data_IF_055134547167
#
_entry.id   IF_055134547167
#
_cell.length_a   1.000
_cell.length_b   1.000
_cell.length_c   1.000
_cell.angle_alpha   90.00
_cell.angle_beta   90.00
_cell.angle_gamma   90.00
#
_symmetry.space_group_name_H-M   'P 1'
#
loop_
_entity.id
_entity.type
_entity.pdbx_description
1 polymer ?
#
# COMPACT_ATOMS: atom_id res chain seq x y z
N UNK A 1 3.26 7.31 5.13
CA UNK A 1 1.63 6.82 5.42
C UNK A 1 1.14 7.92 5.99
N UNK A 2 1.24 8.30 7.44
CA UNK A 2 0.16 9.11 7.88
C UNK A 2 0.03 10.27 7.39
N UNK A 3 0.96 11.07 6.85
CA UNK A 3 0.97 12.29 6.14
C UNK A 3 0.19 12.18 4.46
N UNK A 4 0.09 11.12 3.70
CA UNK A 4 -1.06 10.98 2.71
C UNK A 4 -2.18 10.36 3.00
N UNK A 5 -2.57 9.76 4.46
CA UNK A 5 -3.52 9.61 4.82
C UNK A 5 -3.97 10.92 5.88
N UNK A 6 -3.79 11.90 6.03
CA UNK A 6 -4.37 13.14 6.32
C UNK A 6 -3.81 14.17 5.08
N UNK A 7 -3.46 13.72 4.34
CA UNK A 7 -3.53 14.28 3.00
C UNK A 7 -3.03 16.04 3.10
N UNK A 8 -1.95 16.02 3.98
CA UNK A 8 -0.84 16.97 4.52
C UNK A 8 0.01 16.98 2.79
N UNK A 9 -0.07 18.62 2.94
CA UNK A 9 0.70 19.29 1.28
C UNK A 9 1.94 19.88 2.09
N UNK A 10 2.74 19.01 1.29
CA UNK A 10 4.18 19.49 1.48
C UNK A 10 4.95 20.64 0.68
N UNK A 11 5.71 21.12 1.13
CA UNK A 11 6.48 22.53 0.38
C UNK A 11 7.43 21.68 -0.86
N UNK A 12 7.92 20.87 -0.77
CA UNK A 12 8.51 19.36 -1.73
C UNK A 12 8.03 18.00 -1.77
N UNK A 13 8.47 17.85 -2.62
CA UNK A 13 8.08 16.07 -2.67
C UNK A 13 8.78 14.99 -1.83
N UNK A 14 8.04 14.19 -0.82
CA UNK A 14 8.87 13.28 0.13
C UNK A 14 9.06 12.39 -0.95
N UNK A 15 9.68 11.06 -0.23
CA UNK A 15 10.17 9.77 -0.91
C UNK A 15 9.10 9.00 -1.58
N UNK A 16 7.55 9.28 -1.49
CA UNK A 16 7.30 8.72 -2.42
C UNK A 16 6.07 9.35 -3.26
N UNK A 17 6.58 10.23 -3.17
CA UNK A 17 6.00 11.42 -4.36
C UNK A 17 7.33 11.75 -5.18
N UNK A 18 8.38 11.41 -4.94
CA UNK A 18 9.34 11.35 -5.55
C UNK A 18 9.11 10.07 -6.87
N UNK A 19 8.41 8.93 -6.31
CA UNK A 19 8.29 7.84 -7.18
C UNK A 19 7.01 8.45 -7.85
N UNK A 20 6.04 8.60 -7.59
CA UNK A 20 4.72 8.51 -8.30
C UNK A 20 5.31 9.77 -9.26
N UNK A 21 6.12 10.85 -9.07
CA UNK A 21 6.56 11.62 -10.03
C UNK A 21 7.45 11.26 -10.99
N UNK A 22 8.54 10.09 -10.37
CA UNK A 22 9.19 9.27 -11.36
C UNK A 22 8.32 8.86 -12.42
N UNK A 23 7.36 7.89 -12.01
CA UNK A 23 6.41 6.62 -12.44
C UNK A 23 5.69 7.60 -13.70
N UNK A 24 4.93 8.64 -13.22
CA UNK A 24 3.98 9.91 -14.15
C UNK A 24 5.13 9.97 -15.31
N UNK A 25 6.58 10.56 -15.36
CA UNK A 25 7.60 11.40 -15.74
C UNK A 25 7.81 9.97 -16.98
N UNK A 26 7.46 8.40 -16.71
CA UNK A 26 8.01 7.83 -17.87
C UNK A 26 6.53 6.81 -17.92
N UNK A 27 5.40 7.56 -17.70
CA UNK A 27 4.44 7.48 -18.34
C UNK A 27 4.13 5.35 -18.21
N UNK A 28 4.80 5.24 -16.73
CA UNK A 28 3.92 3.83 -16.03
C UNK A 28 3.37 4.12 -14.99
N UNK A 29 1.98 3.26 -14.97
CA UNK A 29 1.12 3.01 -14.20
C UNK A 29 1.20 2.08 -13.38
N UNK A 30 0.85 2.25 -12.04
CA UNK A 30 0.24 1.29 -11.42
C UNK A 30 -0.95 0.68 -11.46
N UNK A 31 -1.17 -0.70 -11.51
CA UNK A 31 -2.85 -0.84 -11.49
C UNK A 31 -3.19 -1.20 -10.30
N UNK A 32 -2.46 -2.17 -9.02
CA UNK A 32 -2.63 -2.73 -8.06
C UNK A 32 -1.35 -3.04 -7.37
N UNK A 33 -1.80 -3.02 -5.69
CA UNK A 33 -0.87 -3.60 -5.01
C UNK A 33 -1.14 -4.63 -4.32
N UNK A 34 -0.34 -5.79 -4.07
CA UNK A 34 -0.44 -7.01 -3.38
C UNK A 34 0.00 -7.59 -2.23
N UNK A 35 -0.50 -7.61 -0.96
CA UNK A 35 0.42 -8.27 -0.32
C UNK A 35 0.56 -9.61 -0.50
N UNK A 36 1.53 -9.92 -0.55
CA UNK A 36 1.34 -11.41 -1.43
C UNK A 36 1.80 -12.54 -0.37
N UNK A 37 2.51 -12.64 0.39
CA UNK A 37 3.26 -13.42 1.32
C UNK A 37 3.34 -12.78 3.26
N UNK A 38 3.76 -14.12 4.18
CA UNK A 38 4.17 -14.07 5.17
C UNK A 38 5.32 -15.21 5.09
N UNK A 39 6.42 -14.73 5.49
CA UNK A 39 7.89 -15.37 5.76
C UNK A 39 8.19 -14.69 6.77
N UNK A 40 8.50 -16.01 8.17
CA UNK A 40 9.24 -16.13 9.49
C UNK A 40 9.13 -14.60 9.81
N UNK A 41 7.28 -14.15 9.98
CA UNK A 41 6.60 -12.64 10.61
C UNK A 41 6.72 -11.66 9.43
N UNK A 42 7.84 -12.18 8.83
CA UNK A 42 7.89 -10.79 7.76
C UNK A 42 6.70 -10.78 6.56
N UNK A 43 6.00 -9.59 6.32
CA UNK A 43 5.29 -9.18 5.40
C UNK A 43 5.63 -9.16 4.20
N UNK A 44 5.32 -9.47 2.74
CA UNK A 44 6.09 -9.18 1.70
C UNK A 44 4.68 -8.48 0.62
N UNK A 45 4.86 -7.79 -0.03
CA UNK A 45 4.14 -7.08 -1.15
C UNK A 45 4.73 -6.70 -2.50
N UNK A 46 3.86 -6.80 -3.50
CA UNK A 46 4.70 -6.47 -4.76
C UNK A 46 3.56 -5.02 -5.58
N UNK A 47 3.94 -3.94 -5.91
CA UNK A 47 3.61 -3.26 -6.99
C UNK A 47 3.36 -3.88 -8.56
N UNK A 48 2.27 -3.90 -8.95
CA UNK A 48 2.17 -4.25 -10.27
C UNK A 48 1.84 -2.85 -11.26
N UNK A 49 3.55 -2.67 -11.76
CA UNK A 49 3.53 -1.93 -12.92
C UNK A 49 3.10 -2.13 -13.85
N UNK A 50 2.32 -1.27 -14.53
CA UNK A 50 1.54 -1.27 -15.80
C UNK A 50 2.49 -0.44 -16.53
N UNK A 51 2.49 -1.34 -18.51
CA UNK A 51 3.71 -0.70 -19.29
C UNK A 51 3.01 -1.14 -20.30
N UNK A 52 2.19 0.41 -20.97
CA UNK A 52 1.42 -0.63 -21.94
C UNK A 52 0.14 -1.81 -21.40
N UNK A 53 0.25 -2.74 -21.56
CA UNK A 53 -0.35 -3.94 -21.49
C UNK A 53 0.25 -4.67 -20.52
N UNK A 54 1.15 -4.57 -20.65
CA UNK A 54 1.88 -5.38 -19.25
C UNK A 54 2.07 -5.30 -18.19
N UNK A 55 1.74 -6.06 -17.38
CA UNK A 55 2.25 -6.27 -15.44
C UNK A 55 3.24 -6.38 -14.89
N UNK A 56 4.60 -5.83 -14.95
CA UNK A 56 5.54 -5.73 -14.23
C UNK A 56 5.44 -5.86 -12.83
N UNK A 57 5.29 -7.04 -11.82
CA UNK A 57 5.48 -7.45 -10.03
C UNK A 57 6.87 -6.34 -9.54
N UNK A 58 6.66 -5.65 -8.96
CA UNK A 58 8.27 -5.40 -8.40
C UNK A 58 7.79 -5.75 -6.93
N UNK A 59 8.35 -6.64 -6.27
CA UNK A 59 9.09 -6.46 -4.96
C UNK A 59 9.30 -4.78 -3.63
N UNK A 60 7.91 -5.37 -2.72
CA UNK A 60 7.93 -3.97 -2.25
C UNK A 60 7.64 -4.79 -0.35
N UNK A 61 7.90 -3.95 0.29
CA UNK A 61 7.83 -3.57 2.17
C UNK A 61 6.22 -3.80 1.94
N UNK A 62 5.48 -4.24 2.58
CA UNK A 62 3.58 -3.41 2.19
C UNK A 62 3.43 -2.41 3.02
N UNK A 63 4.26 -1.36 3.77
CA UNK A 63 3.95 0.06 4.06
C UNK A 63 4.35 0.84 3.09
N UNK A 64 5.52 0.60 1.91
CA UNK A 64 5.51 1.53 1.02
C UNK A 64 4.89 1.34 -0.11
N UNK A 65 4.55 0.21 -0.28
CA UNK A 65 3.31 -0.22 -1.27
C UNK A 65 1.87 0.51 -0.97
N UNK A 66 1.44 0.41 0.22
CA UNK A 66 0.27 1.21 0.64
C UNK A 66 0.69 2.61 0.66
N UNK A 67 1.93 3.04 1.18
CA UNK A 67 2.10 4.71 0.79
C UNK A 67 2.25 5.00 -0.46
N UNK A 68 2.30 4.42 -1.59
CA UNK A 68 2.58 4.53 -2.82
C UNK A 68 0.62 4.85 -3.53
N UNK A 69 0.40 3.77 -2.97
CA UNK A 69 -1.33 3.22 -3.11
C UNK A 69 -2.27 4.37 -2.56
N UNK A 70 -2.35 4.89 -1.66
CA UNK A 70 -2.48 6.15 -1.05
C UNK A 70 -2.38 7.34 -1.79
N UNK A 71 -1.41 7.62 -2.33
CA UNK A 71 -1.20 8.64 -3.49
C UNK A 71 -1.54 8.39 -4.72
N UNK A 72 -1.61 7.13 -5.27
CA UNK A 72 -1.84 7.20 -6.80
C UNK A 72 -3.15 6.59 -6.74
N UNK A 73 -4.10 6.75 -5.81
CA UNK A 73 -5.46 6.40 -5.35
C UNK A 73 -5.45 4.79 -6.01
N UNK A 74 -4.46 3.77 -5.69
CA UNK A 74 -4.93 2.50 -6.69
C UNK A 74 -5.51 1.46 -5.56
N UNK A 75 -5.91 0.59 -6.04
CA UNK A 75 -6.70 -0.99 -5.14
C UNK A 75 -5.16 -2.00 -4.71
N UNK A 76 -5.49 -2.23 -3.13
CA UNK A 76 -5.12 -2.43 -2.27
C UNK A 76 -5.74 -4.30 -1.79
N UNK A 77 -4.72 -4.98 -2.59
CA UNK A 77 -5.40 -6.82 -2.44
C UNK A 77 -4.29 -7.14 -1.41
N UNK A 78 -5.04 -8.63 -1.25
CA UNK A 78 -4.06 -9.44 -0.06
C UNK A 78 -4.46 -10.55 -0.57
N UNK A 79 -3.31 -11.28 -0.32
CA UNK A 79 -3.65 -13.10 -0.85
C UNK A 79 -4.78 -13.78 0.05
N UNK A 80 -5.57 -14.36 -0.43
CA UNK A 80 -6.53 -15.33 0.75
C UNK A 80 -5.54 -16.04 1.92
N UNK A 81 -4.69 -16.85 1.44
CA UNK A 81 -4.03 -17.60 1.95
C UNK A 81 -3.25 -16.70 3.27
N UNK A 82 -3.15 -15.53 3.02
CA UNK A 82 -2.58 -14.45 4.35
C UNK A 82 -3.72 -14.17 5.42
N UNK A 83 -5.06 -13.90 4.75
CA UNK A 83 -6.02 -13.61 5.62
C UNK A 83 -6.59 -15.02 6.20
N UNK A 84 -5.84 -16.18 6.26
CA UNK A 84 -6.09 -17.31 6.50
C UNK A 84 -5.42 -17.92 7.81
N UNK A 85 -3.56 -16.86 7.25
CA UNK A 85 -2.71 -17.64 8.33
C UNK A 85 -2.51 -17.06 9.56
N UNK A 86 -3.52 -15.82 9.32
CA UNK A 86 -4.13 -15.04 11.10
C UNK A 86 -5.66 -15.92 11.13
N UNK A 87 -5.83 -16.17 12.27
CA UNK A 87 -6.82 -16.43 12.75
C UNK A 87 -7.99 -15.32 12.02
N UNK A 88 -8.96 -15.65 11.12
CA UNK A 88 -10.21 -14.77 10.68
C UNK A 88 -10.67 -14.44 11.59
N UNK A 89 -11.14 -14.80 12.52
CA UNK A 89 -11.55 -13.96 13.82
C UNK A 89 -10.73 -12.92 15.05
N UNK A 90 -9.47 -13.23 14.51
CA UNK A 90 -8.53 -11.81 14.97
C UNK A 90 -8.57 -10.42 14.38
N UNK A 91 -8.51 -10.87 12.57
CA UNK A 91 -8.61 -9.65 11.42
C UNK A 91 -9.99 -9.17 11.67
N UNK A 92 -11.14 -10.04 12.23
CA UNK A 92 -12.41 -9.44 11.82
C UNK A 92 -12.64 -8.83 13.13
N UNK A 93 -11.87 -9.50 14.40
CA UNK A 93 -12.71 -8.72 15.78
C UNK A 93 -11.88 -7.36 15.82
N UNK A 94 -10.22 -7.53 15.13
CA UNK A 94 -9.71 -5.88 14.88
C UNK A 94 -10.46 -5.22 14.08
N UNK A 95 -11.06 -5.52 12.83
CA UNK A 95 -11.38 -4.92 11.80
C UNK A 95 -12.70 -4.13 12.89
N UNK A 96 -13.56 -5.07 13.18
CA UNK A 96 -14.53 -4.37 13.89
C UNK A 96 -14.47 -3.39 14.92
N UNK A 97 -13.38 -3.78 15.77
CA UNK A 97 -12.66 -2.73 16.89
C UNK A 97 -11.66 -1.52 15.99
N UNK A 98 -11.91 -1.26 15.32
CA UNK A 98 -11.23 -0.07 14.71
C UNK A 98 -11.53 1.27 14.61
N UNK A 99 -11.16 2.09 15.13
CA UNK A 99 -12.11 3.72 15.48
C UNK A 99 -10.80 4.41 14.33
N UNK A 100 -11.72 5.39 14.29
CA UNK A 100 -11.11 6.84 13.18
C UNK A 100 -10.30 6.87 13.99
N UNK A 101 -9.69 7.18 15.41
CA UNK A 101 -8.83 7.84 16.27
C UNK A 101 -7.49 6.91 15.93
N UNK A 102 -7.53 5.69 15.74
CA UNK A 102 -6.54 4.38 15.19
C UNK A 102 -5.89 4.94 13.95
N UNK A 103 -6.73 5.86 13.17
CA UNK A 103 -5.65 5.73 12.01
C UNK A 103 -4.46 7.41 12.23
N UNK A 104 -4.82 7.69 13.48
CA UNK A 104 -3.69 8.68 13.81
C UNK A 104 -4.40 9.96 14.27
N UNK A 105 -4.24 10.67 15.49
CA UNK A 105 -4.22 11.87 15.83
C UNK A 105 -3.60 13.03 14.26
N UNK A 106 -4.34 13.36 13.65
CA UNK A 106 -4.40 14.39 12.67
C UNK A 106 -3.92 15.73 13.63
N UNK A 107 -2.97 16.02 14.23
CA UNK A 107 -2.83 17.51 14.90
C UNK A 107 -1.35 17.81 13.62
#
# INVERSE_FOLDING_TARGET
IALALGRVITPRPLTHDLLKNILTTLDVGISRIVVTDIIDNTYYASLYLLDGSKEIPVDSRPSDAVAIALRLHVHIFVEDDILEKRNTDELEEWLKNLKPEDFGNIM
#
